data_IF_597641358580
#
_entry.id   IF_597641358580
#
_cell.length_a   1.000
_cell.length_b   1.000
_cell.length_c   1.000
_cell.angle_alpha   90.00
_cell.angle_beta   90.00
_cell.angle_gamma   90.00
#
_symmetry.space_group_name_H-M   'P 1'
#
loop_
_entity.id
_entity.type
_entity.pdbx_description
1 polymer ?
#
# COMPACT_ATOMS: atom_id res chain seq x y z
N UNK A 1 8.38 20.15 29.31
CA UNK A 1 7.32 19.50 30.14
C UNK A 1 6.55 18.53 29.61
N UNK A 2 6.88 17.50 30.52
CA UNK A 2 6.09 15.84 29.63
C UNK A 2 4.81 16.27 30.02
N UNK A 3 4.33 16.09 29.08
CA UNK A 3 2.43 15.85 28.64
C UNK A 3 2.32 14.66 29.31
N UNK A 4 2.29 14.42 30.38
CA UNK A 4 1.73 13.03 31.13
C UNK A 4 0.35 13.43 31.45
N UNK A 5 -0.52 12.75 29.68
CA UNK A 5 -1.92 12.89 30.38
C UNK A 5 -2.63 11.83 31.25
N UNK A 6 -3.03 13.12 32.00
CA UNK A 6 -4.06 12.09 33.27
C UNK A 6 -5.00 11.08 32.56
N UNK A 7 -5.14 9.91 33.52
CA UNK A 7 -5.51 9.11 32.39
C UNK A 7 -7.19 8.93 33.06
N UNK A 8 -7.48 9.90 34.12
CA UNK A 8 -8.20 10.73 34.40
C UNK A 8 -9.76 11.40 33.17
N UNK A 9 -8.81 11.69 32.25
CA UNK A 9 -10.09 11.96 31.48
C UNK A 9 -9.49 11.04 29.86
N UNK A 10 -11.20 10.37 30.54
CA UNK A 10 -11.54 9.58 29.03
C UNK A 10 -11.75 10.22 27.65
N UNK A 11 -10.80 10.20 27.23
CA UNK A 11 -10.99 10.95 25.87
C UNK A 11 -12.29 10.18 25.11
N UNK A 12 -13.05 11.03 24.88
CA UNK A 12 -14.54 10.80 24.89
C UNK A 12 -14.71 10.68 22.96
N UNK A 13 -13.97 11.00 22.38
CA UNK A 13 -13.74 10.15 21.02
C UNK A 13 -13.57 8.99 20.84
N UNK A 14 -14.64 8.24 19.96
CA UNK A 14 -14.67 7.09 19.45
C UNK A 14 -13.08 6.31 19.10
N UNK A 15 -12.73 5.44 19.72
CA UNK A 15 -11.49 4.95 19.60
C UNK A 15 -11.09 5.04 17.87
N UNK A 16 -11.89 4.39 17.28
CA UNK A 16 -11.45 4.36 15.52
C UNK A 16 -11.40 5.94 15.14
N UNK A 17 -11.57 7.12 15.81
CA UNK A 17 -11.56 8.80 15.47
C UNK A 17 -10.07 8.78 16.68
N UNK A 18 -9.23 8.52 17.33
CA UNK A 18 -8.58 8.86 17.32
C UNK A 18 -7.63 9.09 16.96
N UNK A 19 -6.98 7.90 16.05
CA UNK A 19 -5.32 8.01 15.24
C UNK A 19 -5.77 7.88 13.79
N UNK A 20 -5.02 8.43 12.87
CA UNK A 20 -5.02 8.09 11.24
C UNK A 20 -4.81 6.51 11.06
N UNK A 21 -4.22 5.55 12.08
CA UNK A 21 -4.31 3.85 11.43
C UNK A 21 -5.37 3.60 11.48
N UNK A 22 -5.82 4.01 12.86
CA UNK A 22 -7.56 2.95 12.66
C UNK A 22 -8.52 2.98 11.76
N UNK A 23 -8.90 3.72 11.61
CA UNK A 23 -10.20 4.37 10.18
C UNK A 23 -9.51 3.89 8.76
N UNK A 24 -8.31 3.97 8.59
CA UNK A 24 -7.85 3.77 7.15
C UNK A 24 -7.34 2.34 6.87
N UNK A 25 -6.25 1.71 8.10
CA UNK A 25 -6.08 0.59 8.20
C UNK A 25 -7.11 -0.71 7.91
N UNK A 26 -8.54 -0.64 8.75
CA UNK A 26 -9.77 -1.17 8.55
C UNK A 26 -10.23 -1.38 7.24
N UNK A 27 -10.51 0.19 6.90
CA UNK A 27 -11.17 0.66 5.43
C UNK A 27 -10.55 0.02 4.44
N UNK A 28 -8.98 0.06 4.50
CA UNK A 28 -8.43 -0.08 3.44
C UNK A 28 -8.31 -1.58 3.13
N UNK A 29 -7.73 -2.62 4.33
CA UNK A 29 -8.16 -3.86 4.22
C UNK A 29 -9.02 -4.82 4.11
N UNK A 30 -10.41 -4.02 4.63
CA UNK A 30 -11.94 -4.22 4.24
C UNK A 30 -12.19 -3.96 2.74
N UNK A 31 -11.21 -2.78 1.98
CA UNK A 31 -11.34 -2.72 0.57
C UNK A 31 -10.93 -3.84 -0.32
N UNK A 32 -9.53 -3.87 0.13
CA UNK A 32 -8.82 -5.26 -0.29
C UNK A 32 -9.75 -6.42 0.02
N UNK A 33 -10.60 -6.64 0.86
CA UNK A 33 -11.17 -8.16 1.03
C UNK A 33 -12.50 -8.55 -0.01
N UNK A 34 -13.13 -7.11 -0.24
CA UNK A 34 -14.10 -7.29 -1.10
C UNK A 34 -13.91 -7.11 -2.59
N UNK A 35 -12.79 -6.09 -3.22
CA UNK A 35 -12.77 -5.58 -4.69
C UNK A 35 -12.14 -6.81 -5.31
N UNK A 36 -11.59 -7.76 -4.57
CA UNK A 36 -10.78 -8.43 -5.58
C UNK A 36 -12.05 -9.48 -5.70
N UNK A 37 -12.62 -10.38 -5.25
CA UNK A 37 -13.95 -11.07 -5.25
C UNK A 37 -15.13 -9.87 -6.50
N UNK A 38 -15.45 -8.82 -6.16
CA UNK A 38 -15.81 -8.15 -7.11
C UNK A 38 -15.61 -7.90 -8.11
N UNK A 39 -14.20 -7.52 -8.52
CA UNK A 39 -13.32 -7.52 -10.00
C UNK A 39 -13.40 -9.06 -10.52
N UNK A 40 -13.18 -9.98 -9.97
CA UNK A 40 -13.44 -11.28 -10.36
C UNK A 40 -14.95 -11.97 -10.76
N UNK A 41 -15.51 -11.54 -9.98
CA UNK A 41 -17.47 -12.23 -10.36
C UNK A 41 -17.19 -11.24 -11.75
N UNK A 42 -16.86 -10.09 -11.76
CA UNK A 42 -17.20 -8.95 -13.23
C UNK A 42 -16.40 -9.46 -13.95
N UNK A 43 -15.87 -10.18 -14.30
CA UNK A 43 -14.96 -10.78 -14.98
C UNK A 43 -14.98 -12.18 -16.04
N UNK A 44 -15.28 -13.22 -14.80
CA UNK A 44 -15.57 -14.39 -15.22
C UNK A 44 -17.12 -14.23 -14.86
N UNK A 45 -18.28 -14.27 -14.12
CA UNK A 45 -19.37 -14.10 -14.00
C UNK A 45 -20.02 -13.34 -14.33
N UNK A 46 -20.04 -12.69 -15.47
CA UNK A 46 -21.07 -11.27 -15.61
C UNK A 46 -22.23 -10.76 -15.23
N UNK A 47 -22.66 -12.41 -15.31
CA UNK A 47 -24.27 -12.72 -15.31
C UNK A 47 -24.75 -12.35 -13.68
N UNK A 48 -24.13 -12.35 -12.87
CA UNK A 48 -23.80 -12.35 -11.29
C UNK A 48 -23.44 -11.02 -10.93
N UNK A 49 -22.87 -10.13 -11.58
CA UNK A 49 -21.67 -8.92 -11.71
C UNK A 49 -22.83 -7.66 -11.21
N UNK A 50 -22.88 -7.10 -10.00
CA UNK A 50 -23.31 -6.08 -9.43
C UNK A 50 -23.23 -4.70 -10.69
N UNK A 51 -21.77 -5.18 -11.47
CA UNK A 51 -21.75 -4.09 -12.31
C UNK A 51 -21.87 -4.33 -14.23
N UNK A 52 -22.93 -5.21 -14.49
CA UNK A 52 -23.78 -6.12 -15.00
C UNK A 52 -24.43 -4.86 -16.12
N UNK A 53 -25.33 -3.99 -15.22
CA UNK A 53 -26.58 -3.24 -16.01
C UNK A 53 -25.64 -1.97 -16.66
N UNK A 54 -26.37 -1.47 -17.91
CA UNK A 54 -25.66 -0.46 -18.75
C UNK A 54 -25.29 1.08 -17.59
N UNK A 55 -25.74 1.22 -16.12
CA UNK A 55 -25.80 2.18 -15.68
C UNK A 55 -24.99 1.92 -14.40
N UNK A 56 -23.54 1.39 -14.95
CA UNK A 56 -22.39 1.76 -13.96
C UNK A 56 -21.44 3.01 -14.31
N UNK A 57 -21.64 4.53 -14.04
CA UNK A 57 -20.74 5.27 -14.70
C UNK A 57 -19.26 4.97 -15.04
N UNK A 58 -19.21 4.63 -16.75
CA UNK A 58 -17.94 4.73 -17.98
C UNK A 58 -16.99 3.64 -16.94
N UNK A 59 -17.51 3.09 -15.98
CA UNK A 59 -15.84 2.57 -15.26
C UNK A 59 -15.64 0.79 -15.89
N UNK A 60 -14.20 0.83 -16.47
CA UNK A 60 -14.05 -0.27 -17.59
C UNK A 60 -13.72 -0.82 -16.27
N UNK A 61 -13.38 -2.27 -15.82
CA UNK A 61 -13.18 -3.17 -15.37
C UNK A 61 -11.74 -2.91 -14.71
N UNK A 62 -10.92 -2.84 -15.83
CA UNK A 62 -9.41 -2.93 -16.35
C UNK A 62 -8.84 -1.44 -15.68
N UNK A 63 -9.72 -0.56 -15.55
CA UNK A 63 -9.31 0.86 -14.85
C UNK A 63 -9.53 0.97 -13.45
N UNK A 64 -10.59 0.07 -13.32
CA UNK A 64 -11.45 0.49 -11.82
C UNK A 64 -10.31 -0.61 -10.90
N UNK A 65 -9.94 -1.71 -11.14
CA UNK A 65 -9.52 -2.81 -10.77
C UNK A 65 -7.85 -2.12 -9.79
N UNK A 66 -6.50 -1.67 -10.88
CA UNK A 66 -5.33 -1.18 -10.45
C UNK A 66 -5.88 0.26 -9.90
N UNK A 67 -6.58 0.85 -10.03
CA UNK A 67 -7.29 2.27 -9.40
C UNK A 67 -7.37 2.17 -8.01
N UNK A 68 -8.38 1.01 -7.80
CA UNK A 68 -8.90 0.83 -6.45
C UNK A 68 -7.88 0.42 -5.87
N UNK A 69 -7.32 -0.93 -6.05
CA UNK A 69 -6.05 -1.39 -5.82
C UNK A 69 -4.94 -0.34 -4.96
N UNK A 70 -4.57 0.79 -5.88
CA UNK A 70 -3.62 1.52 -6.20
C UNK A 70 -3.61 2.46 -4.78
N UNK A 71 -5.06 3.53 -5.21
CA UNK A 71 -5.55 4.96 -4.40
C UNK A 71 -6.69 4.61 -3.28
N UNK A 72 -7.59 3.49 -3.71
CA UNK A 72 -8.25 2.90 -2.60
C UNK A 72 -7.70 2.12 -1.78
N UNK A 73 -7.11 1.34 -1.95
CA UNK A 73 -6.14 0.42 -1.29
C UNK A 73 -4.95 0.48 0.06
N UNK A 74 -4.19 0.61 -1.07
CA UNK A 74 -2.89 0.72 -0.98
C UNK A 74 -2.57 2.40 -0.50
N UNK A 75 -3.18 3.92 -0.60
CA UNK A 75 -2.79 5.37 0.13
C UNK A 75 -3.88 5.22 0.86
N UNK A 76 -4.97 4.95 1.32
CA UNK A 76 -5.06 4.44 2.51
C UNK A 76 -4.66 3.91 3.64
N UNK A 77 -3.80 2.41 3.44
CA UNK A 77 -2.98 1.97 4.25
C UNK A 77 -1.50 3.44 4.94
N UNK A 78 -1.19 3.45 3.68
CA UNK A 78 -0.16 4.80 3.35
C UNK A 78 -0.44 5.93 3.91
N UNK A 79 -1.91 6.98 4.00
CA UNK A 79 -2.14 7.72 4.55
C UNK A 79 -2.67 7.43 6.00
N UNK A 80 -2.72 6.56 6.66
CA UNK A 80 -3.20 6.15 7.61
C UNK A 80 -1.39 5.87 8.74
N UNK A 81 -0.71 5.22 7.84
CA UNK A 81 1.17 4.98 8.38
C UNK A 81 1.55 6.24 9.13
N UNK A 82 1.03 7.54 7.47
CA UNK A 82 1.48 8.79 7.58
C UNK A 82 0.83 9.78 8.57
N UNK A 83 -0.32 9.85 8.49
CA UNK A 83 -0.94 10.19 9.39
C UNK A 83 -0.73 10.32 11.12
N UNK A 84 -0.47 8.94 10.97
CA UNK A 84 0.05 8.49 12.25
C UNK A 84 1.09 8.21 12.95
N UNK A 85 2.65 8.24 11.91
CA UNK A 85 4.21 8.75 12.27
C UNK A 85 4.32 10.21 12.14
N UNK A 86 3.61 11.08 11.64
CA UNK A 86 3.68 12.21 11.59
C UNK A 86 3.76 12.80 12.74
N UNK A 87 3.22 12.71 13.32
CA UNK A 87 2.82 12.90 15.32
C UNK A 87 3.66 12.40 16.15
N UNK A 88 4.21 10.96 16.04
CA UNK A 88 6.01 10.69 16.51
C UNK A 88 7.40 11.26 16.00
N UNK A 89 7.00 11.76 14.72
CA UNK A 89 8.09 12.54 14.45
C UNK A 89 8.22 13.89 14.45
N UNK A 90 7.11 14.73 14.78
CA UNK A 90 7.20 15.85 14.73
C UNK A 90 6.79 16.45 15.89
N UNK A 91 6.31 15.94 17.08
CA UNK A 91 5.46 15.53 18.14
C UNK A 91 4.31 16.80 18.31
N UNK A 92 3.69 17.13 17.06
CA UNK A 92 2.55 17.84 16.51
C UNK A 92 1.52 17.26 16.58
N UNK A 93 0.25 17.42 17.21
CA UNK A 93 -1.02 16.83 17.33
C UNK A 93 -1.64 16.44 15.51
N UNK A 94 -1.47 15.43 14.69
CA UNK A 94 -2.65 14.78 14.11
C UNK A 94 -3.58 15.01 13.93
N UNK A 95 -4.41 14.92 12.42
CA UNK A 95 -5.80 14.49 12.52
C UNK A 95 -6.32 13.54 13.63
N UNK A 96 -7.44 13.79 14.42
CA UNK A 96 -8.09 13.31 15.27
C UNK A 96 -9.69 14.15 15.50
N UNK A 97 -10.95 13.11 15.57
CA UNK A 97 -11.85 12.94 15.97
C UNK A 97 -12.46 13.43 14.63
N UNK A 98 -13.39 14.72 14.63
CA UNK A 98 -14.37 15.21 13.24
C UNK A 98 -13.55 15.21 12.48
N UNK A 99 -12.42 16.36 12.21
CA UNK A 99 -11.49 16.09 11.22
C UNK A 99 -10.87 14.85 10.35
N UNK A 100 -10.65 13.44 11.12
CA UNK A 100 -9.76 12.67 11.19
C UNK A 100 -11.56 12.06 10.18
N UNK A 101 -12.45 12.10 10.51
CA UNK A 101 -13.62 11.26 10.10
C UNK A 101 -13.76 12.18 8.64
N UNK A 102 -13.85 13.65 8.24
CA UNK A 102 -14.28 13.89 7.32
C UNK A 102 -12.73 13.61 6.16
N UNK A 103 -11.76 13.93 6.56
CA UNK A 103 -10.69 13.10 5.34
C UNK A 103 -10.99 11.58 5.05
N UNK A 104 -11.57 10.69 5.77
CA UNK A 104 -12.05 9.41 6.06
C UNK A 104 -13.11 9.51 4.73
N UNK A 105 -14.13 10.08 5.10
CA UNK A 105 -15.45 10.10 4.38
C UNK A 105 -15.29 10.33 2.73
N UNK A 106 -13.93 11.68 2.75
CA UNK A 106 -13.60 11.90 1.40
C UNK A 106 -13.26 10.59 0.39
N UNK A 107 -12.45 9.93 1.36
CA UNK A 107 -11.96 8.77 0.87
C UNK A 107 -12.86 7.67 0.40
N UNK A 108 -13.93 7.74 1.81
CA UNK A 108 -15.05 6.20 1.47
C UNK A 108 -15.66 7.38 0.31
N UNK A 109 -16.06 8.10 -0.01
CA UNK A 109 -17.01 8.62 -0.71
C UNK A 109 -16.73 8.62 -2.17
N UNK A 110 -15.20 8.78 -2.54
CA UNK A 110 -14.76 8.38 -3.78
C UNK A 110 -15.19 7.02 -4.17
N UNK A 111 -14.73 5.84 -3.20
CA UNK A 111 -15.15 4.48 -3.73
C UNK A 111 -16.90 4.01 -4.02
N UNK A 112 -17.23 5.04 -2.78
CA UNK A 112 -19.02 4.79 -3.27
C UNK A 112 -19.90 5.27 -4.24
N UNK A 113 -19.26 6.85 -4.42
CA UNK A 113 -19.33 7.07 -5.90
C UNK A 113 -18.82 6.52 -6.80
N UNK A 114 -18.11 5.65 -7.44
CA UNK A 114 -17.54 4.89 -8.12
C UNK A 114 -18.72 3.44 -8.37
N UNK A 115 -18.97 2.62 -7.20
CA UNK A 115 -19.46 1.91 -7.18
C UNK A 115 -21.26 2.06 -6.93
N UNK A 116 -21.66 3.36 -7.14
CA UNK A 116 -23.11 4.04 -6.94
C UNK A 116 -23.77 3.34 -8.58
N UNK A 117 -24.81 2.84 -8.40
CA UNK A 117 -26.36 2.65 -9.59
C UNK A 117 -26.52 3.62 -10.02
N UNK A 118 -25.96 5.36 -9.78
CA UNK A 118 -26.55 6.40 -10.22
C UNK A 118 -25.32 6.80 -11.73
N UNK A 119 -26.16 7.39 -12.50
CA UNK A 119 -25.16 8.06 -13.27
C UNK A 119 -25.07 9.18 -12.74
N UNK A 120 -23.32 9.30 -12.30
CA UNK A 120 -22.78 10.64 -11.53
C UNK A 120 -21.39 10.80 -12.70
N UNK A 121 -20.83 12.49 -13.05
CA UNK A 121 -20.06 12.00 -13.77
C UNK A 121 -18.32 12.14 -13.27
N UNK A 122 -17.38 11.55 -13.99
CA UNK A 122 -16.30 10.64 -13.55
C UNK A 122 -15.72 12.07 -12.95
N UNK A 123 -15.95 13.01 -12.74
CA UNK A 123 -14.96 14.03 -11.94
C UNK A 123 -15.40 13.88 -10.67
N UNK A 124 -16.41 13.50 -9.91
CA UNK A 124 -17.30 13.66 -9.04
C UNK A 124 -16.30 12.54 -7.83
N UNK A 125 -16.35 11.47 -7.95
CA UNK A 125 -15.45 10.47 -7.35
C UNK A 125 -13.65 10.90 -7.25
N UNK A 126 -13.63 11.27 -8.81
CA UNK A 126 -11.92 12.12 -8.66
C UNK A 126 -11.77 13.26 -8.10
N UNK A 127 -12.51 14.09 -7.45
CA UNK A 127 -12.93 15.83 -6.91
C UNK A 127 -12.72 14.67 -5.27
N UNK A 128 -13.54 13.81 -4.71
CA UNK A 128 -13.50 13.55 -3.55
C UNK A 128 -11.72 12.76 -3.14
N UNK A 129 -11.09 12.25 -3.89
CA UNK A 129 -9.87 11.35 -4.30
C UNK A 129 -9.32 12.14 -4.10
N UNK A 130 -9.28 13.13 -4.92
CA UNK A 130 -8.16 14.40 -4.71
C UNK A 130 -8.14 14.94 -3.84
N UNK A 131 -9.33 15.57 -2.81
CA UNK A 131 -9.58 16.01 -1.60
C UNK A 131 -8.94 15.11 -0.91
N UNK A 132 -9.25 13.89 -0.47
CA UNK A 132 -8.34 12.79 0.59
C UNK A 132 -6.99 13.25 0.40
N UNK A 133 -6.27 13.14 -0.71
CA UNK A 133 -4.76 13.00 -0.89
C UNK A 133 -4.32 14.24 -0.54
N UNK A 134 -4.82 15.70 -0.87
CA UNK A 134 -4.22 16.91 -0.91
C UNK A 134 -4.81 17.40 0.88
N UNK A 135 -5.81 16.65 1.67
CA UNK A 135 -6.17 17.51 3.07
C UNK A 135 -5.11 16.77 3.96
N UNK A 136 -4.41 15.04 3.34
CA UNK A 136 -3.57 14.36 4.01
C UNK A 136 -2.34 15.05 3.70
N UNK A 137 -2.23 15.40 2.64
CA UNK A 137 -0.62 15.98 2.69
C UNK A 137 -0.67 17.48 3.16
N UNK A 138 -1.59 17.97 3.44
CA UNK A 138 -1.60 19.57 3.75
C UNK A 138 -1.23 19.73 5.16
N UNK A 139 -2.13 18.44 5.67
CA UNK A 139 -1.92 18.04 6.96
C UNK A 139 0.35 17.60 7.56
N UNK A 140 -0.09 16.72 6.79
CA UNK A 140 2.05 16.22 7.04
C UNK A 140 2.84 17.52 6.91
N UNK A 141 2.04 18.24 5.81
CA UNK A 141 2.94 19.63 6.19
C UNK A 141 2.93 20.05 6.91
N UNK A 142 1.67 20.18 7.52
CA UNK A 142 1.86 21.79 8.24
C UNK A 142 2.66 21.53 9.23
N UNK A 143 2.35 20.07 10.06
CA UNK A 143 3.13 19.14 10.99
C UNK A 143 4.42 19.08 10.82
N UNK A 144 4.97 18.49 10.14
CA UNK A 144 6.71 18.74 9.69
C UNK A 144 7.12 20.34 9.11
N UNK A 145 6.54 21.03 8.59
CA UNK A 145 6.77 22.42 8.58
C UNK A 145 7.21 23.37 9.93
N UNK A 146 6.25 23.25 10.44
CA UNK A 146 6.32 24.21 11.85
C UNK A 146 7.42 23.75 12.98
N UNK A 147 7.76 22.43 13.03
CA UNK A 147 9.32 21.66 13.17
C UNK A 147 10.54 21.65 12.66
N UNK A 148 10.40 22.12 11.33
CA UNK A 148 11.35 22.04 10.24
C UNK A 148 11.99 20.53 10.23
N UNK A 149 11.09 19.73 10.20
CA UNK A 149 11.86 18.40 10.09
C UNK A 149 12.00 17.67 8.56
N UNK A 150 12.69 18.87 7.62
CA UNK A 150 13.21 18.44 6.12
C UNK A 150 12.98 17.13 6.00
N UNK A 151 13.64 15.81 6.77
CA UNK A 151 13.98 14.57 6.55
C UNK A 151 12.75 14.09 6.05
N UNK A 152 11.51 14.27 6.61
CA UNK A 152 10.40 13.90 6.11
C UNK A 152 9.59 14.76 5.33
N UNK A 153 10.06 15.76 4.87
CA UNK A 153 8.99 16.68 3.90
C UNK A 153 8.92 16.32 2.53
N UNK A 154 9.68 14.54 2.20
CA UNK A 154 9.41 14.15 0.69
C UNK A 154 7.71 13.40 0.80
N UNK A 155 7.65 13.08 1.89
CA UNK A 155 5.78 12.59 2.28
C UNK A 155 5.04 13.24 1.46
N UNK A 156 4.74 14.92 2.53
CA UNK A 156 4.01 15.29 1.56
C UNK A 156 3.76 15.67 0.13
N UNK A 157 5.05 15.70 -0.22
CA UNK A 157 5.44 15.84 -1.42
C UNK A 157 5.05 14.72 -2.65
N UNK A 158 5.54 13.58 -1.95
CA UNK A 158 4.83 12.52 -2.57
C UNK A 158 3.27 12.25 -2.54
N UNK A 159 2.55 12.48 -1.54
CA UNK A 159 1.07 13.17 -1.83
C UNK A 159 0.73 14.26 -2.33
N UNK A 160 1.22 14.91 -2.69
CA UNK A 160 0.93 15.72 -4.32
C UNK A 160 1.19 15.17 -5.75
N UNK A 161 2.21 14.56 -5.87
CA UNK A 161 2.67 13.99 -6.96
C UNK A 161 1.66 12.76 -6.97
N UNK A 162 1.04 12.46 -6.21
CA UNK A 162 -0.14 10.74 -6.41
C UNK A 162 -1.20 11.83 -6.54
N UNK A 163 -1.64 12.75 -6.20
CA UNK A 163 -2.99 13.68 -6.65
C UNK A 163 -2.79 13.90 -8.09
N UNK A 164 -1.48 13.87 -8.52
CA UNK A 164 -1.43 14.45 -9.82
C UNK A 164 -1.66 12.94 -10.73
N UNK A 165 -1.23 12.04 -10.33
CA UNK A 165 -1.14 10.62 -11.24
C UNK A 165 -2.61 10.29 -10.97
N UNK A 166 -3.22 10.51 -10.14
CA UNK A 166 -5.05 10.21 -9.52
C UNK A 166 -5.92 11.22 -10.52
N UNK A 167 -5.62 12.51 -10.75
CA UNK A 167 -6.27 13.11 -11.61
C UNK A 167 -6.08 12.60 -13.21
N UNK A 168 -4.94 12.99 -13.28
CA UNK A 168 -4.55 12.26 -14.95
C UNK A 168 -5.14 10.57 -14.82
N UNK A 169 -5.27 9.93 -14.02
CA UNK A 169 -5.68 8.96 -14.51
C UNK A 169 -7.47 8.56 -14.55
N UNK A 170 -8.20 9.87 -13.55
CA UNK A 170 -9.58 10.21 -14.20
C UNK A 170 -9.58 10.83 -15.39
N UNK A 171 -8.48 11.54 -15.92
CA UNK A 171 -8.88 12.04 -17.37
C UNK A 171 -8.19 11.22 -18.38
N UNK A 172 -7.48 10.07 -17.98
CA UNK A 172 -7.05 8.91 -19.12
C UNK A 172 -8.73 8.18 -19.04
N UNK A 173 -9.67 8.01 -17.85
CA UNK A 173 -10.80 7.46 -17.99
C UNK A 173 -11.76 8.05 -18.71
N UNK A 174 -11.81 9.64 -19.09
CA UNK A 174 -12.60 10.15 -19.46
C UNK A 174 -12.48 10.33 -21.08
N UNK A 175 -11.35 10.01 -21.35
CA UNK A 175 -10.59 9.94 -22.82
C UNK A 175 -10.91 8.74 -23.34
N UNK A 176 -11.00 7.47 -22.70
CA UNK A 176 -10.87 6.35 -22.83
C UNK A 176 -9.37 5.59 -23.22
N UNK A 177 -8.60 6.70 -23.00
CA UNK A 177 -7.02 6.18 -23.16
C UNK A 177 -6.57 5.03 -21.94
N UNK A 178 -6.65 3.96 -22.67
CA UNK A 178 -6.06 2.67 -21.78
C UNK A 178 -4.33 2.89 -21.63
N UNK A 179 -3.34 3.02 -22.81
CA UNK A 179 -2.39 3.09 -22.93
C UNK A 179 -1.79 4.09 -21.78
N UNK A 180 -2.14 5.45 -21.67
CA UNK A 180 -2.05 6.37 -20.62
C UNK A 180 -2.22 6.11 -19.38
N UNK A 181 -3.85 5.08 -18.92
CA UNK A 181 -4.23 4.31 -17.84
C UNK A 181 -3.18 3.33 -17.94
N UNK A 182 -2.36 2.39 -18.58
CA UNK A 182 -1.46 1.29 -18.01
C UNK A 182 0.01 2.43 -17.63
N UNK A 183 0.22 2.93 -18.61
CA UNK A 183 1.73 3.93 -18.36
C UNK A 183 1.50 4.51 -16.54
N UNK A 184 0.26 4.75 -16.26
CA UNK A 184 -0.03 5.86 -14.90
C UNK A 184 0.03 4.33 -13.92
N UNK A 185 -0.26 3.48 -13.96
CA UNK A 185 -0.51 2.21 -12.70
C UNK A 185 0.76 1.93 -13.49
N UNK A 186 1.84 1.80 -14.36
CA UNK A 186 3.12 1.50 -13.47
C UNK A 186 3.71 2.39 -13.05
N UNK A 187 3.80 3.98 -13.24
CA UNK A 187 3.94 4.88 -12.68
C UNK A 187 4.17 4.61 -10.98
N UNK A 188 2.39 4.84 -10.77
CA UNK A 188 1.86 4.14 -9.22
C UNK A 188 2.52 3.41 -8.83
N UNK A 189 3.26 2.24 -9.75
CA UNK A 189 3.44 1.01 -8.64
C UNK A 189 5.06 1.15 -8.13
N UNK A 190 6.01 2.05 -9.11
CA UNK A 190 7.06 2.29 -8.89
C UNK A 190 7.15 3.74 -7.74
N UNK A 191 5.73 4.24 -7.72
CA UNK A 191 5.87 5.76 -6.63
C UNK A 191 5.60 4.81 -5.34
N UNK A 192 4.84 3.80 -5.35
CA UNK A 192 4.79 2.87 -3.59
C UNK A 192 5.92 2.18 -3.15
N UNK A 193 6.43 1.43 -4.83
CA UNK A 193 7.73 1.42 -4.67
C UNK A 193 8.93 2.24 -4.07
N UNK A 194 9.08 3.58 -3.98
CA UNK A 194 9.66 4.92 -3.62
C UNK A 194 9.54 4.67 -2.29
N UNK A 195 8.22 4.77 -2.02
CA UNK A 195 8.16 4.77 -0.53
C UNK A 195 8.22 3.68 0.33
N UNK A 196 8.25 2.66 -0.33
CA UNK A 196 8.65 1.52 0.26
C UNK A 196 10.04 1.20 0.71
N UNK A 197 10.65 1.97 -0.72
CA UNK A 197 12.33 1.59 0.00
C UNK A 197 12.45 3.22 0.65
N UNK A 198 11.95 3.73 0.99
CA UNK A 198 12.49 4.73 2.40
C UNK A 198 12.12 4.61 3.14
N UNK A 199 10.79 4.03 3.20
CA UNK A 199 10.10 3.45 5.02
C UNK A 199 10.86 2.07 5.31
N UNK A 200 10.73 1.13 4.84
CA UNK A 200 10.94 -0.38 4.31
C UNK A 200 12.79 -0.79 4.88
N UNK A 201 13.42 0.52 4.48
CA UNK A 201 14.81 0.46 4.58
C UNK A 201 15.02 1.61 6.29
N UNK A 202 13.95 2.34 6.72
CA UNK A 202 14.37 2.78 8.33
C UNK A 202 13.51 1.41 8.98
N UNK A 203 12.35 0.93 8.83
CA UNK A 203 11.83 0.41 9.89
C UNK A 203 11.49 -1.37 9.65
N UNK A 204 12.08 -1.95 8.72
CA UNK A 204 12.59 -3.56 8.40
C UNK A 204 14.35 -3.67 9.17
N UNK A 205 14.87 -3.16 8.72
CA UNK A 205 16.30 -3.19 10.16
C UNK A 205 16.04 -2.89 11.06
N UNK A 206 15.34 -1.81 11.78
CA UNK A 206 14.87 -0.93 13.01
C UNK A 206 14.21 -2.60 13.43
N UNK A 207 13.31 -2.99 13.04
CA UNK A 207 12.32 -4.07 13.76
C UNK A 207 13.04 -5.16 13.79
N UNK A 208 14.06 -5.57 12.77
CA UNK A 208 14.64 -7.00 13.33
C UNK A 208 15.71 -6.94 13.74
N UNK A 209 16.37 -5.91 14.10
CA UNK A 209 17.28 -5.21 15.45
C UNK A 209 17.18 -5.62 16.42
N UNK A 210 16.18 -5.04 17.11
CA UNK A 210 15.01 -4.90 18.05
C UNK A 210 14.52 -5.90 18.96
N UNK A 211 14.01 -7.03 17.80
CA UNK A 211 13.76 -8.59 17.77
C UNK A 211 14.96 -9.24 18.42
N UNK A 212 15.55 -9.62 17.50
CA UNK A 212 17.14 -10.50 17.33
C UNK A 212 17.98 -10.00 18.19
N UNK A 213 17.89 -8.84 18.91
CA UNK A 213 18.76 -8.24 20.00
C UNK A 213 19.86 -8.51 18.77
N UNK A 214 20.38 -7.54 18.05
CA UNK A 214 21.70 -7.70 17.22
C UNK A 214 21.56 -6.15 17.16
N UNK A 215 22.86 -5.51 17.15
CA UNK A 215 23.06 -3.92 16.20
C UNK A 215 22.18 -3.53 15.08
N UNK A 216 21.40 -2.72 14.71
CA UNK A 216 21.11 -2.33 13.60
C UNK A 216 22.23 -2.32 12.63
N UNK A 217 22.12 -2.38 11.43
CA UNK A 217 23.26 -2.62 9.93
C UNK A 217 23.27 -0.86 10.14
N UNK A 218 24.40 -0.24 9.96
CA UNK A 218 24.47 1.33 9.85
C UNK A 218 23.78 1.17 8.08
N UNK A 219 22.97 2.59 8.01
CA UNK A 219 22.52 2.69 6.66
C UNK A 219 23.73 2.71 5.48
N UNK A 220 24.20 2.41 4.37
CA UNK A 220 25.12 2.85 3.55
C UNK A 220 24.64 3.73 2.59
N UNK A 221 25.24 5.33 3.05
CA UNK A 221 24.13 6.18 2.51
C UNK A 221 24.44 6.34 0.90
N UNK A 222 25.57 6.09 0.36
CA UNK A 222 25.72 5.91 -1.41
C UNK A 222 24.32 4.76 -2.19
N UNK A 223 24.48 3.69 -1.34
CA UNK A 223 22.84 3.24 -1.70
C UNK A 223 21.87 3.77 -1.77
N UNK A 224 21.55 3.82 -0.22
CA UNK A 224 20.15 4.44 -0.15
C UNK A 224 19.97 5.76 -1.04
N UNK A 225 20.41 6.87 -1.21
CA UNK A 225 20.59 7.71 -2.13
C UNK A 225 20.40 7.17 -3.70
N UNK A 226 21.21 6.18 -3.96
CA UNK A 226 21.45 5.75 -5.21
C UNK A 226 19.88 5.21 -5.53
N UNK A 227 19.76 4.14 -4.45
CA UNK A 227 17.94 3.59 -4.67
C UNK A 227 16.74 4.54 -5.09
N UNK A 228 16.47 5.90 -3.91
CA UNK A 228 16.02 6.67 -4.46
C UNK A 228 16.05 7.23 -5.69
N UNK A 229 17.50 7.25 -6.42
CA UNK A 229 17.34 7.88 -7.83
C UNK A 229 17.04 7.23 -9.01
N UNK A 230 17.18 5.76 -8.71
CA UNK A 230 16.89 5.08 -9.33
C UNK A 230 15.09 4.71 -9.54
N UNK A 231 14.78 4.78 -8.18
CA UNK A 231 13.17 4.60 -8.15
C UNK A 231 12.42 5.60 -8.56
N UNK A 232 13.28 6.69 -8.35
CA UNK A 232 12.30 7.74 -9.31
C UNK A 232 12.53 8.02 -11.04
N UNK A 233 13.77 7.45 -11.45
CA UNK A 233 14.02 7.47 -13.11
C UNK A 233 12.80 6.02 -13.42
N UNK A 234 12.38 5.18 -12.52
CA UNK A 234 11.58 3.75 -12.98
C UNK A 234 10.13 4.63 -12.78
N UNK A 235 10.08 5.53 -11.86
CA UNK A 235 9.06 6.51 -11.96
C UNK A 235 8.40 7.08 -12.82
N UNK A 236 9.38 7.75 -13.58
CA UNK A 236 9.65 8.82 -14.99
C UNK A 236 9.44 7.41 -15.52
N UNK A 237 10.25 6.67 -16.26
CA UNK A 237 9.76 5.86 -17.38
C UNK A 237 8.35 4.51 -17.59
N UNK A 238 8.22 4.49 -16.23
CA UNK A 238 7.02 3.96 -15.91
C UNK A 238 5.73 4.40 -16.73
N UNK A 239 6.24 6.24 -16.36
CA UNK A 239 5.23 7.23 -17.45
C UNK A 239 5.33 7.44 -18.29
N UNK A 240 6.47 8.26 -18.78
CA UNK A 240 6.92 8.35 -19.88
C UNK A 240 7.35 7.44 -21.17
N UNK A 241 7.49 6.20 -20.42
CA UNK A 241 8.05 5.18 -21.80
C UNK A 241 9.52 5.90 -22.92
N UNK A 242 10.05 6.31 -22.14
CA UNK A 242 11.13 7.51 -23.19
C UNK A 242 12.60 6.83 -23.54
N UNK A 243 12.86 5.82 -22.13
CA UNK A 243 14.17 4.75 -22.23
C UNK A 243 13.80 3.74 -23.08
N UNK A 244 14.91 3.26 -23.90
CA UNK A 244 14.80 2.11 -25.30
C UNK A 244 14.33 0.82 -24.09
N UNK A 245 14.21 -0.43 -24.64
CA UNK A 245 14.12 -1.79 -23.89
C UNK A 245 15.59 -1.97 -23.46
N UNK A 246 16.75 -1.98 -23.85
CA UNK A 246 18.05 -1.79 -23.23
C UNK A 246 18.44 -1.44 -21.90
N UNK A 247 17.57 0.22 -21.95
CA UNK A 247 18.29 1.06 -21.22
C UNK A 247 17.56 0.66 -19.96
N UNK A 248 15.61 0.84 -19.82
CA UNK A 248 15.27 0.05 -19.35
C UNK A 248 15.62 -1.21 -18.10
N UNK A 249 15.85 -2.67 -19.52
CA UNK A 249 16.35 -3.77 -18.89
C UNK A 249 17.36 -3.13 -18.14
N UNK A 250 18.74 -2.63 -18.28
CA UNK A 250 19.92 -2.16 -17.39
C UNK A 250 19.37 -1.56 -15.80
N UNK A 251 18.11 0.11 -16.29
CA UNK A 251 17.60 0.41 -15.09
C UNK A 251 16.89 -0.34 -13.98
N UNK A 252 16.23 -1.49 -14.56
CA UNK A 252 15.59 -2.61 -13.74
C UNK A 252 16.60 -3.88 -13.13
N UNK A 253 17.28 -3.96 -13.77
CA UNK A 253 18.71 -5.08 -13.47
C UNK A 253 19.68 -4.33 -12.07
N UNK A 254 20.03 -3.35 -12.66
CA UNK A 254 20.58 -1.83 -10.98
C UNK A 254 20.23 -2.27 -10.53
N UNK A 255 19.14 -1.80 -10.24
CA UNK A 255 17.89 -2.00 -8.90
C UNK A 255 17.83 -2.62 -8.85
N UNK A 256 17.18 -3.66 -9.22
CA UNK A 256 17.66 -5.17 -8.72
C UNK A 256 18.51 -5.48 -7.69
N UNK A 257 19.72 -5.27 -8.39
CA UNK A 257 20.97 -5.47 -7.63
C UNK A 257 20.77 -4.92 -6.57
N UNK A 258 20.93 -3.39 -6.51
CA UNK A 258 20.97 -2.59 -5.18
C UNK A 258 19.94 -3.24 -4.23
N UNK A 259 18.47 -3.37 -4.71
CA UNK A 259 17.41 -3.78 -3.52
C UNK A 259 18.26 -4.75 -3.12
N UNK A 260 18.39 -6.07 -3.64
CA UNK A 260 19.14 -7.36 -3.07
C UNK A 260 20.20 -6.89 -2.16
N UNK A 261 21.21 -6.89 -2.56
CA UNK A 261 22.83 -5.59 -1.76
C UNK A 261 21.99 -5.40 -0.14
N UNK A 262 20.87 -4.06 -0.53
CA UNK A 262 20.71 -3.87 0.52
C UNK A 262 19.78 -4.49 1.53
N UNK A 263 19.12 -5.23 0.42
CA UNK A 263 18.16 -6.38 1.88
C UNK A 263 18.81 -7.24 2.45
N UNK A 264 19.87 -7.78 1.94
CA UNK A 264 20.60 -8.98 2.66
C UNK A 264 21.45 -8.81 3.90
N UNK A 265 21.95 -7.37 4.08
CA UNK A 265 22.18 -6.95 5.16
C UNK A 265 21.52 -6.62 6.57
N UNK A 266 19.85 -7.12 6.48
CA UNK A 266 18.67 -6.84 7.04
C UNK A 266 18.70 -8.17 8.30
N UNK A 267 19.37 -9.22 8.04
CA UNK A 267 19.63 -10.30 8.90
C UNK A 267 18.30 -11.40 8.80
N UNK A 268 18.33 -12.14 6.90
CA UNK A 268 16.46 -11.79 7.22
C UNK A 268 16.31 -13.22 7.50
N UNK A 269 17.79 -14.00 7.29
CA UNK A 269 17.29 -15.82 8.14
C UNK A 269 17.33 -15.94 9.23
N UNK A 270 17.42 -14.60 10.64
CA UNK A 270 17.88 -14.49 11.88
C UNK A 270 15.70 -14.40 12.11
N UNK A 271 15.08 -14.00 11.30
CA UNK A 271 13.57 -13.84 11.08
C UNK A 271 12.40 -14.82 11.08
N UNK A 272 13.15 -15.95 10.60
CA UNK A 272 12.43 -17.38 10.42
C UNK A 272 10.98 -17.57 11.41
N UNK A 273 11.99 -17.39 12.95
CA UNK A 273 10.96 -18.01 13.89
C UNK A 273 9.93 -16.73 14.56
N UNK A 274 9.94 -15.66 13.82
CA UNK A 274 9.21 -14.81 14.12
C UNK A 274 8.23 -14.49 12.71
N UNK A 275 6.87 -14.90 12.90
CA UNK A 275 5.87 -14.63 11.56
C UNK A 275 5.68 -12.69 11.24
N UNK A 276 6.25 -11.75 12.42
CA UNK A 276 5.52 -10.55 12.29
C UNK A 276 7.04 -9.78 11.93
N UNK A 277 8.54 -10.55 11.72
CA UNK A 277 9.01 -10.17 10.87
C UNK A 277 9.34 -10.91 9.32
N UNK A 278 9.42 -12.14 9.49
CA UNK A 278 9.80 -12.92 8.21
C UNK A 278 9.06 -12.21 7.07
N UNK A 279 7.85 -12.05 7.24
CA UNK A 279 6.62 -11.49 6.59
C UNK A 279 7.07 -9.86 5.93
N UNK A 280 7.80 -9.28 6.61
CA UNK A 280 7.93 -7.84 6.25
C UNK A 280 9.48 -8.08 5.26
N UNK A 281 9.79 -8.99 5.75
CA UNK A 281 11.25 -9.35 4.76
C UNK A 281 10.93 -9.63 3.64
N UNK A 282 10.15 -10.68 3.51
CA UNK A 282 9.63 -11.35 2.08
C UNK A 282 8.79 -10.70 1.52
N UNK A 283 8.34 -9.69 1.90
CA UNK A 283 7.46 -8.91 0.96
C UNK A 283 7.92 -7.87 0.40
N UNK A 284 9.51 -7.82 1.24
CA UNK A 284 10.30 -6.50 0.55
C UNK A 284 11.01 -7.77 -0.55
N UNK A 285 11.52 -8.72 -0.42
CA UNK A 285 12.27 -9.44 -1.17
C UNK A 285 11.42 -10.28 -2.16
N UNK A 286 10.53 -9.71 -2.61
CA UNK A 286 9.44 -9.70 -3.61
C UNK A 286 9.57 -8.36 -4.72
N UNK A 287 10.03 -7.67 -4.42
CA UNK A 287 10.45 -6.13 -4.94
C UNK A 287 11.96 -6.52 -6.21
N UNK A 288 13.31 -6.67 -5.25
CA UNK A 288 13.85 -6.89 -6.57
C UNK A 288 13.64 -7.81 -7.19
N UNK A 289 12.82 -8.80 -6.38
CA UNK A 289 12.69 -10.13 -7.34
C UNK A 289 11.90 -9.97 -8.87
N UNK A 290 10.66 -8.91 -8.12
CA UNK A 290 10.21 -8.35 -9.57
C UNK A 290 10.96 -7.48 -10.21
N UNK A 291 11.55 -6.44 -9.74
CA UNK A 291 12.45 -5.83 -11.12
C UNK A 291 13.75 -6.95 -11.62
N UNK A 292 14.19 -7.63 -11.04
CA UNK A 292 15.20 -8.95 -11.78
C UNK A 292 13.72 -9.62 -12.44
N UNK A 293 12.95 -9.92 -12.69
CA UNK A 293 12.53 -10.31 -13.27
C UNK A 293 11.63 -10.01 -14.81
N UNK A 294 11.22 -8.48 -14.43
CA UNK A 294 11.03 -7.94 -15.44
C UNK A 294 11.91 -7.60 -16.41
N UNK A 295 13.36 -7.24 -15.83
CA UNK A 295 14.35 -6.89 -16.72
C UNK A 295 14.75 -8.37 -17.41
N UNK A 296 14.96 -9.06 -16.89
CA UNK A 296 14.70 -10.73 -17.75
C UNK A 296 13.56 -11.05 -19.02
N UNK A 297 12.75 -10.56 -18.86
CA UNK A 297 11.60 -10.86 -20.03
C UNK A 297 11.06 -9.01 -20.14
N UNK A 298 12.40 -8.48 -20.75
CA UNK A 298 11.97 -7.50 -21.25
C UNK A 298 11.20 -7.09 -22.29
N UNK A 299 11.23 -8.40 -23.26
CA UNK A 299 10.73 -8.26 -24.91
C UNK A 299 9.46 -9.10 -24.57
N UNK A 300 8.64 -9.73 -23.58
CA UNK A 300 7.59 -10.63 -23.37
C UNK A 300 7.17 -9.44 -22.44
N UNK A 301 5.97 -8.96 -23.34
CA UNK A 301 5.02 -8.38 -22.48
C UNK A 301 4.35 -8.89 -22.04
N UNK A 302 3.85 -9.97 -22.37
CA UNK A 302 2.83 -11.02 -21.55
C UNK A 302 3.49 -10.90 -20.32
N UNK A 303 4.93 -11.28 -19.93
CA UNK A 303 5.53 -11.95 -18.79
C UNK A 303 5.43 -11.03 -17.91
N UNK A 304 5.61 -9.49 -18.60
CA UNK A 304 5.86 -8.23 -17.81
C UNK A 304 4.76 -7.90 -17.17
N UNK A 305 3.67 -8.09 -17.82
CA UNK A 305 2.16 -7.44 -17.26
C UNK A 305 1.46 -8.53 -15.96
N UNK A 306 1.60 -9.63 -15.93
CA UNK A 306 1.45 -10.60 -15.08
C UNK A 306 2.80 -10.47 -13.84
N UNK A 307 4.43 -10.37 -14.13
CA UNK A 307 5.59 -9.84 -13.24
C UNK A 307 5.02 -8.77 -12.31
N UNK A 308 4.05 -8.11 -12.94
CA UNK A 308 4.05 -6.59 -12.21
C UNK A 308 3.04 -7.17 -10.84
N UNK A 309 2.33 -8.20 -10.98
CA UNK A 309 2.02 -8.54 -9.77
C UNK A 309 2.47 -8.87 -8.52
N UNK A 310 3.74 -9.50 -8.65
CA UNK A 310 4.90 -10.00 -7.99
C UNK A 310 4.54 -9.06 -7.30
N UNK A 311 5.13 -7.79 -7.51
CA UNK A 311 4.89 -6.56 -7.02
C UNK A 311 3.93 -5.72 -6.27
N UNK A 312 3.05 -5.83 -6.77
CA UNK A 312 1.25 -5.23 -6.53
C UNK A 312 0.97 -6.35 -5.67
N UNK A 313 1.16 -7.74 -5.16
CA UNK A 313 0.90 -8.71 -4.16
C UNK A 313 1.98 -8.65 -3.13
N UNK A 314 3.26 -8.99 -3.92
CA UNK A 314 3.86 -9.31 -2.87
C UNK A 314 4.68 -8.75 -1.92
N UNK A 315 4.94 -7.79 -2.85
CA UNK A 315 5.56 -6.41 -2.26
C UNK A 315 4.61 -5.56 -1.48
N UNK A 316 3.45 -4.84 -2.04
CA UNK A 316 2.98 -3.87 -1.87
C UNK A 316 1.68 -4.68 -0.76
N UNK A 317 1.41 -5.27 -0.93
CA UNK A 317 -0.09 -5.92 -0.11
C UNK A 317 0.57 -6.76 1.02
N UNK A 318 1.82 -7.74 0.75
CA UNK A 318 2.36 -8.38 2.04
C UNK A 318 3.13 -7.39 2.43
N UNK A 319 3.79 -6.04 2.30
CA UNK A 319 4.06 -4.93 3.43
C UNK A 319 3.39 -4.15 3.78
N UNK A 320 2.18 -4.13 3.65
CA UNK A 320 0.51 -3.51 3.74
C UNK A 320 -0.14 -4.61 5.06
N UNK A 321 0.08 -5.76 4.63
CA UNK A 321 -0.70 -6.82 5.80
C UNK A 321 0.17 -6.91 7.20
N UNK A 322 1.39 -7.00 6.31
CA UNK A 322 2.33 -6.89 7.60
C UNK A 322 2.61 -6.00 8.52
N UNK A 323 2.87 -4.91 8.13
CA UNK A 323 2.76 -3.48 8.58
C UNK A 323 1.68 -2.87 9.17
N UNK A 324 0.44 -3.19 8.30
CA UNK A 324 -0.78 -2.96 9.61
C UNK A 324 -0.84 -3.56 10.97
N UNK A 325 -0.84 -5.34 10.54
CA UNK A 325 -0.77 -5.90 11.93
C UNK A 325 0.17 -5.58 13.14
N UNK A 326 1.44 -5.33 12.90
CA UNK A 326 2.45 -4.75 13.60
C UNK A 326 2.07 -3.62 14.35
N UNK A 327 1.45 -2.59 13.58
CA UNK A 327 1.41 -1.24 14.03
C UNK A 327 -0.17 -0.83 14.89
N UNK A 328 -0.81 -1.63 13.85
CA UNK A 328 -2.21 -1.79 15.25
C UNK A 328 -1.79 -2.03 16.64
N UNK A 329 -0.89 -3.54 16.66
CA UNK A 329 -0.59 -3.93 18.22
C UNK A 329 0.53 -2.59 18.85
N UNK A 330 1.14 -2.16 18.47
CA UNK A 330 2.13 -1.39 19.17
C UNK A 330 1.27 -0.14 19.29
N UNK A 331 0.62 0.45 18.60
CA UNK A 331 -0.01 1.66 18.67
C UNK A 331 -1.46 1.56 19.47
N UNK A 332 -1.82 -0.15 19.89
CA UNK A 332 -2.48 0.19 20.61
C UNK A 332 -2.47 -0.30 22.42
N UNK A 333 -0.71 -0.31 22.48
CA UNK A 333 -0.42 -0.78 23.28
C UNK A 333 0.07 -2.58 24.01
N UNK A 334 -0.62 -3.58 23.04
CA UNK A 334 -0.76 -4.65 22.94
C UNK A 334 0.48 -5.22 22.65
N UNK A 335 1.02 -6.41 23.15
CA UNK A 335 1.95 -7.11 22.50
C UNK A 335 2.39 -7.45 21.10
N UNK A 336 3.21 -7.40 20.59
CA UNK A 336 3.21 -7.27 19.37
C UNK A 336 3.22 -8.69 18.95
N UNK A 337 4.33 -10.04 19.38
CA UNK A 337 4.51 -10.97 19.31
C UNK A 337 3.51 -12.01 19.86
N UNK A 338 2.54 -11.57 20.92
CA UNK A 338 1.41 -12.11 21.46
C UNK A 338 0.26 -11.98 21.03
N UNK A 339 -0.33 -10.71 20.17
CA UNK A 339 -1.06 -10.55 19.31
C UNK A 339 -1.96 -12.00 18.06
N UNK A 340 -2.85 -11.66 17.65
CA UNK A 340 -3.53 -12.54 16.54
C UNK A 340 -2.52 -13.42 15.84
N UNK A 341 -2.39 -14.27 15.57
CA UNK A 341 -1.70 -15.50 14.96
C UNK A 341 -2.44 -14.82 13.26
N UNK A 342 -1.05 -14.46 12.87
CA UNK A 342 -0.88 -13.97 10.95
C UNK A 342 -0.45 -14.93 10.23
N UNK A 343 0.37 -15.75 10.20
CA UNK A 343 1.48 -16.39 9.73
C UNK A 343 0.71 -17.09 8.74
N UNK A 344 -0.84 -17.33 8.64
CA UNK A 344 -1.16 -18.21 7.43
C UNK A 344 -1.89 -17.20 6.55
N UNK A 345 -2.25 -16.02 6.71
CA UNK A 345 -2.71 -14.86 6.13
C UNK A 345 -1.53 -14.17 5.52
N UNK A 346 -0.27 -13.62 5.79
CA UNK A 346 1.04 -13.63 5.09
C UNK A 346 1.48 -14.75 4.27
N UNK A 347 1.65 -15.79 4.65
CA UNK A 347 1.59 -17.15 3.77
C UNK A 347 0.27 -16.93 2.27
N UNK A 348 -0.55 -16.65 3.05
CA UNK A 348 -1.78 -16.49 1.57
C UNK A 348 -1.30 -15.36 0.75
N UNK A 349 -1.04 -14.24 1.23
CA UNK A 349 -0.47 -13.08 0.59
C UNK A 349 0.27 -13.80 -0.54
N UNK A 350 1.44 -14.44 -0.32
CA UNK A 350 2.65 -14.81 -0.84
C UNK A 350 1.79 -15.91 -1.81
N UNK A 351 1.17 -16.85 -1.06
CA UNK A 351 0.92 -17.61 -2.35
C UNK A 351 0.14 -16.97 -3.27
N UNK A 352 -1.00 -16.02 -3.11
CA UNK A 352 -1.42 -15.39 -4.13
C UNK A 352 -1.03 -14.34 -4.99
N UNK A 353 0.33 -13.98 -4.73
CA UNK A 353 1.43 -13.44 -5.88
C UNK A 353 2.31 -14.05 -6.65
N UNK A 354 2.30 -15.53 -6.07
CA UNK A 354 2.95 -16.37 -7.10
C UNK A 354 1.58 -16.92 -8.06
N UNK A 355 0.71 -17.27 -7.54
CA UNK A 355 -0.57 -17.42 -8.43
C UNK A 355 -0.98 -16.72 -9.39
N UNK A 356 -0.85 -15.32 -9.14
CA UNK A 356 -1.00 -14.17 -10.04
C UNK A 356 -0.61 -14.06 -11.17
N UNK A 357 0.86 -14.14 -10.48
CA UNK A 357 1.94 -13.80 -11.21
C UNK A 357 3.07 -14.71 -11.83
N UNK A 358 3.24 -15.42 -11.49
CA UNK A 358 4.17 -16.90 -11.58
C UNK A 358 3.46 -18.18 -12.60
N UNK A 359 2.51 -18.65 -12.06
CA UNK A 359 1.61 -19.67 -12.46
C UNK A 359 1.09 -19.72 -14.15
N UNK A 360 0.46 -18.44 -14.39
CA UNK A 360 0.42 -18.48 -15.40
C UNK A 360 0.89 -18.31 -16.66
N UNK A 361 2.29 -18.23 -16.35
CA UNK A 361 3.54 -17.90 -17.32
C UNK A 361 3.76 -19.55 -17.42
N UNK A 362 3.68 -20.57 -16.67
CA UNK A 362 4.22 -21.79 -16.91
C UNK A 362 2.97 -22.74 -16.98
N UNK A 363 1.64 -22.28 -16.63
CA UNK A 363 0.62 -23.21 -16.83
C UNK A 363 -0.24 -22.35 -17.57
N UNK A 364 -0.22 -21.77 -18.94
CA UNK A 364 -1.19 -20.92 -18.99
C UNK A 364 -3.30 -21.31 -19.34
N UNK A 365 -2.73 -22.51 -19.42
CA UNK A 365 -4.36 -23.40 -19.66
C UNK A 365 -5.16 -23.10 -18.59
N UNK A 366 -4.40 -23.37 -17.77
CA UNK A 366 -5.09 -22.94 -15.47
C UNK A 366 -4.85 -21.65 -15.46
N UNK A 367 -4.78 -20.19 -16.37
CA UNK A 367 -4.98 -18.87 -16.29
C UNK A 367 -6.22 -18.60 -15.16
N UNK A 368 -7.14 -18.92 -15.76
CA UNK A 368 -8.20 -18.72 -14.46
C UNK A 368 -8.52 -18.86 -13.20
N UNK A 369 -8.57 -20.70 -13.45
CA UNK A 369 -7.98 -21.35 -12.15
C UNK A 369 -6.80 -20.70 -10.77
N UNK A 370 -5.93 -19.65 -11.89
CA UNK A 370 -4.63 -19.22 -10.77
C UNK A 370 -5.72 -18.00 -10.09
N UNK A 371 -6.13 -17.29 -11.00
CA UNK A 371 -6.62 -15.85 -10.82
C UNK A 371 -7.53 -16.32 -9.28
N UNK A 372 -8.46 -17.19 -9.87
CA UNK A 372 -9.53 -17.34 -8.76
C UNK A 372 -9.06 -17.89 -7.39
N UNK A 373 -7.71 -18.81 -7.07
CA UNK A 373 -7.20 -18.93 -6.19
C UNK A 373 -6.27 -18.17 -5.68
N UNK A 374 -5.63 -17.06 -6.30
CA UNK A 374 -4.71 -15.85 -6.25
C UNK A 374 -5.93 -14.78 -5.36
N UNK A 375 -7.17 -14.48 -5.82
CA UNK A 375 -8.19 -13.37 -5.26
C UNK A 375 -8.63 -14.25 -3.92
N UNK A 376 -8.68 -15.73 -4.08
CA UNK A 376 -9.29 -16.68 -2.42
C UNK A 376 -8.24 -16.25 -1.85
N UNK A 377 -7.16 -16.57 -1.64
CA UNK A 377 -5.82 -16.57 -0.99
C UNK A 377 -5.21 -14.74 -0.23
N UNK A 378 -5.25 -14.15 -1.48
CA UNK A 378 -6.00 -12.41 -1.42
C UNK A 378 -6.56 -12.15 -0.15
N UNK A 379 -7.86 -12.74 -0.27
CA UNK A 379 -9.24 -12.12 -0.12
C UNK A 379 -9.78 -12.82 1.85
N UNK A 380 -8.99 -14.07 1.61
CA UNK A 380 -8.75 -14.57 3.08
C UNK A 380 -7.96 -14.12 4.26
N UNK A 381 -6.85 -13.88 3.48
CA UNK A 381 -5.46 -12.85 4.65
C UNK A 381 -6.22 -11.35 5.37
N UNK A 382 -6.68 -10.61 4.26
CA UNK A 382 -7.18 -9.43 4.74
C UNK A 382 -8.01 -9.46 5.72
N UNK A 383 -9.38 -10.24 5.25
CA UNK A 383 -10.31 -10.68 5.89
C UNK A 383 -10.27 -11.09 7.16
N UNK A 384 -8.98 -12.09 7.22
CA UNK A 384 -8.47 -12.31 8.62
C UNK A 384 -8.09 -11.63 9.54
N UNK A 385 -7.08 -10.41 8.69
CA UNK A 385 -7.13 -9.27 9.33
C UNK A 385 -8.25 -8.49 9.84
N UNK A 386 -8.89 -8.36 9.28
CA UNK A 386 -10.20 -7.57 9.09
C UNK A 386 -10.87 -7.81 10.61
N UNK A 387 -11.29 -9.35 10.13
CA UNK A 387 -11.96 -10.19 11.61
C UNK A 387 -11.03 -10.04 12.75
N UNK A 388 -9.58 -10.22 12.92
CA UNK A 388 -8.72 -10.37 14.39
C UNK A 388 -8.49 -8.71 14.99
N UNK A 389 -8.70 -7.74 13.91
CA UNK A 389 -8.01 -6.22 13.86
C UNK A 389 -9.21 -5.45 14.30
N UNK A 390 -10.42 -5.58 13.45
CA UNK A 390 -11.57 -4.60 14.30
C UNK A 390 -11.59 -4.29 15.31
N UNK A 391 -11.68 -5.46 16.75
CA UNK A 391 -11.96 -5.13 17.67
C UNK A 391 -10.43 -4.00 18.33
N UNK A 392 -9.22 -4.60 17.71
CA UNK A 392 -8.26 -3.98 18.45
C UNK A 392 -8.50 -2.42 18.04
N UNK A 393 -8.61 -2.52 16.58
CA UNK A 393 -8.81 -0.87 15.96
C UNK A 393 -9.94 0.05 16.05
N UNK A 394 -11.02 -0.52 16.81
CA UNK A 394 -12.13 -0.11 17.46
C UNK A 394 -12.35 -0.02 18.76
N UNK A 395 -11.97 -0.30 19.62
CA UNK A 395 -11.60 0.25 21.22
C UNK A 395 -10.40 0.74 21.36
N UNK A 396 -10.74 1.14 22.70
CA UNK A 396 -9.31 2.02 23.09
C UNK A 396 -8.24 0.84 23.29
N UNK A 397 -7.61 2.14 23.80
CA UNK A 397 -6.18 0.95 24.41
C UNK A 397 -6.12 0.59 25.36
N UNK A 398 -5.44 -0.39 25.97
CA UNK A 398 -5.13 -1.22 26.55
C UNK A 398 -4.97 -0.52 27.98
N UNK A 399 -3.87 0.57 27.79
CA UNK A 399 -3.23 1.19 29.22
C UNK A 399 -3.97 2.41 29.46
N UNK A 400 -5.39 2.21 28.72
CA UNK A 400 -6.05 3.46 28.91
C UNK A 400 -5.73 4.88 28.06
N UNK A 401 -4.32 5.59 27.76
CA UNK A 401 -4.17 6.44 27.19
C UNK A 401 -4.62 6.36 25.90
N UNK A 402 -4.62 8.46 25.27
CA UNK A 402 -4.57 8.53 24.12
C UNK A 402 -4.48 7.91 23.12
N UNK A 403 -5.22 7.59 21.92
CA UNK A 403 -4.36 6.88 20.76
C UNK A 403 -5.62 5.92 20.18
#
# INVERSE_FOLDING_TARGET
MLNIDDPSVVDKTPAIWRLGFRPFFLGGALLATLYVPLWLISWYLPEMSLLRSQFWVKVVPLWWHPHELLFGFAVAIVSGFLLTSVQTWTNQPSLKGWPLALVFACWLLARVLLLSPFELPVWLPGLFDSLFLLLTAAKLWSCIYRVKQWRNIGFPIMLLVATGINLLSYYALSQRDFVLSHHIWQGMLWWLGLLITIVGGRVIPFFTAVRVKQAKPEPIKALDLSLIALMILLIAQGITKYLTPGAEQALLAVTALAHLLRWSRWLPHKTLGEPMLWSLQLAYLCLPLTLAALAWNIDDENAYRHLLHLFAIGTMAGLCLSMISRVSLGHTSRNIYQGPKMSLAFLGITLAALCRAVMPLWFPEYSELWLWIAGSCWSLAFGWFVWCYAPILTRPRVDGRPG
#
